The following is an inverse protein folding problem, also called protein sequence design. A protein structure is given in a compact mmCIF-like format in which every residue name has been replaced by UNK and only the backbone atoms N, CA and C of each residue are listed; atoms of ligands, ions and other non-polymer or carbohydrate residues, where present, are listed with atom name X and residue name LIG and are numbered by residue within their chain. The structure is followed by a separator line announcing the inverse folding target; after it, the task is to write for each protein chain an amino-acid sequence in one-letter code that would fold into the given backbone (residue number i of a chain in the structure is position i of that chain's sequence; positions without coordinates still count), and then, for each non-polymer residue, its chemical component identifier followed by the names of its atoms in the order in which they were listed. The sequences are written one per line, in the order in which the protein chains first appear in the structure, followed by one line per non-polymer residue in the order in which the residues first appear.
data_IF_144773466841
#
_entry.id   IF_144773466841
#
_cell.length_a   1.000
_cell.length_b   1.000
_cell.length_c   1.000
_cell.angle_alpha   90.00
_cell.angle_beta   90.00
_cell.angle_gamma   90.00
#
_symmetry.space_group_name_H-M   'P 1'
#
loop_
_entity.id
_entity.type
_entity.pdbx_description
1 polymer ?
#
# COMPACT_ATOMS: atom_id res chain seq x y z
N UNK A 1 -96.57 36.05 24.37
CA UNK A 1 -95.57 35.61 25.55
C UNK A 1 -95.71 34.48 26.48
N UNK A 2 -95.23 33.45 25.55
CA UNK A 2 -95.05 32.34 26.94
C UNK A 2 -94.15 31.06 25.66
N UNK A 3 -92.93 31.21 26.45
CA UNK A 3 -92.41 29.71 27.13
C UNK A 3 -91.50 28.65 26.26
N UNK A 4 -90.35 28.80 25.41
CA UNK A 4 -90.36 27.14 25.40
C UNK A 4 -88.41 26.74 26.49
N UNK A 5 -88.91 25.79 26.99
CA UNK A 5 -88.31 25.34 27.61
C UNK A 5 -86.48 24.67 27.45
N UNK A 6 -85.34 25.07 28.24
CA UNK A 6 -84.18 24.07 27.66
C UNK A 6 -84.28 22.95 28.20
N UNK A 7 -83.87 22.33 26.90
CA UNK A 7 -83.77 20.33 27.05
C UNK A 7 -82.43 20.15 27.64
N UNK A 8 -82.01 19.74 29.06
CA UNK A 8 -80.97 19.00 29.49
C UNK A 8 -80.34 18.05 28.69
N UNK A 9 -79.41 18.09 27.87
CA UNK A 9 -79.13 17.11 27.23
C UNK A 9 -77.95 16.47 28.86
N UNK A 10 -78.18 15.17 29.14
CA UNK A 10 -77.81 13.98 29.93
C UNK A 10 -76.25 13.88 29.71
N UNK A 11 -75.17 13.43 29.98
CA UNK A 11 -73.92 13.11 29.52
C UNK A 11 -73.60 11.60 28.87
N UNK A 12 -73.03 11.79 27.56
CA UNK A 12 -72.54 10.68 27.28
C UNK A 12 -71.76 9.84 27.96
N UNK A 13 -72.46 9.22 28.37
CA UNK A 13 -71.55 7.90 28.65
C UNK A 13 -70.95 7.03 27.37
N UNK A 14 -69.50 7.72 27.21
CA UNK A 14 -68.89 7.08 26.21
C UNK A 14 -68.79 5.08 26.01
N UNK A 15 -69.21 4.63 24.82
CA UNK A 15 -69.95 3.62 24.78
C UNK A 15 -68.57 2.61 24.86
N UNK A 16 -68.62 1.87 25.77
CA UNK A 16 -66.90 0.82 26.15
C UNK A 16 -67.30 0.11 24.76
N UNK A 17 -66.34 0.67 24.09
CA UNK A 17 -65.41 -0.05 22.54
C UNK A 17 -65.16 -1.53 22.58
N UNK A 18 -65.84 -2.46 22.03
CA UNK A 18 -65.57 -3.97 21.95
C UNK A 18 -64.35 -3.72 21.64
N UNK A 19 -63.21 -4.78 21.82
CA UNK A 19 -62.12 -5.34 21.12
C UNK A 19 -61.97 -5.42 19.73
N UNK A 20 -63.43 -5.89 19.46
CA UNK A 20 -63.34 -6.08 17.71
C UNK A 20 -63.59 -5.08 17.11
N UNK A 21 -64.31 -3.75 17.89
CA UNK A 21 -64.61 -2.72 17.01
C UNK A 21 -63.24 -1.58 17.27
N UNK A 22 -62.49 -1.79 17.66
CA UNK A 22 -61.05 -0.86 18.16
C UNK A 22 -60.43 -2.02 16.88
N UNK A 23 -60.46 -3.24 16.66
CA UNK A 23 -59.37 -3.98 15.84
C UNK A 23 -60.06 -3.63 14.69
N UNK A 24 -61.27 -3.70 14.34
CA UNK A 24 -62.20 -3.21 12.85
C UNK A 24 -61.85 -1.83 12.07
N UNK A 25 -61.88 -0.87 13.49
CA UNK A 25 -60.85 0.30 12.84
C UNK A 25 -59.60 0.44 12.71
N UNK A 26 -59.14 0.10 13.44
CA UNK A 26 -57.61 -0.22 13.75
C UNK A 26 -57.35 -0.67 11.56
N UNK A 27 -57.91 -1.45 11.52
CA UNK A 27 -57.80 -2.49 10.50
C UNK A 27 -57.97 -1.74 8.65
N UNK A 28 -58.90 -1.02 9.18
CA UNK A 28 -59.69 -0.09 8.36
C UNK A 28 -58.94 1.34 7.79
N UNK A 29 -58.27 1.76 9.15
CA UNK A 29 -57.79 3.03 8.98
C UNK A 29 -56.13 2.95 9.02
N UNK A 30 -55.32 1.80 9.16
CA UNK A 30 -54.03 1.41 9.54
C UNK A 30 -52.93 1.51 7.58
N UNK A 31 -51.97 2.14 7.83
CA UNK A 31 -51.15 1.98 6.41
C UNK A 31 -50.31 0.27 5.92
N UNK A 32 -50.92 -0.35 7.50
CA UNK A 32 -50.50 -1.47 6.75
C UNK A 32 -51.26 -2.20 5.67
N UNK A 33 -50.96 -2.33 4.53
CA UNK A 33 -51.47 -2.90 3.35
C UNK A 33 -52.57 -4.01 2.98
N UNK A 34 -51.78 -4.94 4.17
CA UNK A 34 -52.39 -6.33 3.79
C UNK A 34 -53.50 -6.65 4.88
N UNK A 35 -53.52 -5.69 6.32
CA UNK A 35 -54.13 -5.86 7.56
C UNK A 35 -55.83 -5.61 7.32
N UNK A 36 -55.93 -4.62 6.61
CA UNK A 36 -57.24 -3.89 6.02
C UNK A 36 -57.97 -5.54 5.05
N UNK A 37 -57.01 -6.44 4.45
CA UNK A 37 -58.13 -7.52 3.48
C UNK A 37 -58.41 -8.52 4.68
N UNK A 38 -57.67 -8.76 5.88
CA UNK A 38 -58.14 -9.28 6.63
C UNK A 38 -59.49 -9.09 8.24
N UNK A 39 -59.70 -7.56 7.55
CA UNK A 39 -60.71 -7.10 8.56
C UNK A 39 -62.48 -7.36 7.24
N UNK A 40 -63.25 -7.88 7.83
CA UNK A 40 -64.38 -8.02 7.63
C UNK A 40 -64.72 -9.27 6.61
N UNK A 41 -63.64 -10.63 7.04
CA UNK A 41 -64.22 -11.38 6.45
C UNK A 41 -64.65 -12.51 7.77
N UNK A 42 -66.17 -12.52 6.75
CA UNK A 42 -66.82 -14.13 7.27
C UNK A 42 -66.57 -15.14 7.64
N UNK A 43 -67.24 -15.98 8.91
CA UNK A 43 -67.04 -17.65 8.16
C UNK A 43 -67.21 -18.35 7.27
N UNK A 44 -67.85 -18.32 6.37
CA UNK A 44 -67.67 -18.34 4.89
C UNK A 44 -66.47 -18.63 3.86
N UNK A 45 -65.49 -18.10 4.04
CA UNK A 45 -64.45 -17.59 3.20
C UNK A 45 -63.06 -17.48 4.04
N UNK A 46 -63.22 -18.98 4.50
CA UNK A 46 -61.97 -19.52 5.49
C UNK A 46 -60.57 -19.56 4.46
N UNK A 47 -60.95 -19.33 3.59
CA UNK A 47 -59.54 -19.78 2.37
C UNK A 47 -59.02 -18.48 2.11
N UNK A 48 -60.10 -17.83 2.02
CA UNK A 48 -59.43 -16.36 1.71
C UNK A 48 -58.57 -15.79 2.88
N UNK A 49 -58.83 -15.92 4.16
CA UNK A 49 -58.52 -15.52 4.70
C UNK A 49 -56.78 -16.36 5.43
N UNK A 50 -57.24 -17.63 4.97
CA UNK A 50 -55.62 -18.70 5.33
C UNK A 50 -54.63 -17.94 3.49
N UNK A 51 -54.94 -17.45 2.66
CA UNK A 51 -54.69 -17.30 1.58
C UNK A 51 -53.79 -15.58 2.22
N UNK A 52 -54.21 -14.82 2.71
CA UNK A 52 -53.92 -13.53 3.13
C UNK A 52 -52.86 -13.58 4.45
N UNK A 53 -53.55 -14.43 4.93
CA UNK A 53 -52.93 -14.13 6.22
C UNK A 53 -51.62 -14.95 6.10
N UNK A 54 -51.14 -16.09 4.97
CA UNK A 54 -50.04 -16.70 4.53
C UNK A 54 -49.16 -15.71 3.86
N UNK A 55 -50.08 -14.71 2.97
CA UNK A 55 -49.22 -13.93 2.19
C UNK A 55 -48.46 -12.81 3.10
N UNK A 56 -48.94 -12.54 4.12
CA UNK A 56 -48.73 -11.33 4.67
C UNK A 56 -47.45 -11.68 5.62
N UNK A 57 -47.20 -13.15 6.41
CA UNK A 57 -46.80 -14.08 7.05
C UNK A 57 -45.04 -13.73 5.77
N UNK A 58 -45.73 -14.34 4.30
CA UNK A 58 -44.31 -14.32 3.63
C UNK A 58 -43.77 -13.16 3.26
N UNK A 59 -44.76 -11.61 3.19
CA UNK A 59 -44.14 -10.93 3.09
C UNK A 59 -43.36 -10.19 4.42
N UNK A 60 -43.72 -10.72 5.46
CA UNK A 60 -43.32 -9.88 6.77
C UNK A 60 -41.50 -11.29 7.10
N UNK A 61 -41.79 -11.98 6.99
CA UNK A 61 -40.79 -12.92 6.71
C UNK A 61 -39.51 -12.49 6.14
N UNK A 62 -39.39 -12.19 4.38
CA UNK A 62 -38.89 -11.55 3.73
C UNK A 62 -38.41 -10.53 3.61
N UNK A 63 -39.14 -9.39 4.68
CA UNK A 63 -38.46 -8.41 5.13
C UNK A 63 -37.97 -8.31 6.35
N UNK A 64 -37.94 -9.22 6.73
CA UNK A 64 -37.03 -8.82 8.33
C UNK A 64 -35.46 -9.96 8.42
N UNK A 65 -35.65 -10.88 6.66
CA UNK A 65 -34.41 -11.35 5.83
C UNK A 65 -33.86 -10.11 5.34
N UNK A 66 -34.02 -9.33 4.65
CA UNK A 66 -33.71 -8.36 3.84
C UNK A 66 -33.43 -7.04 4.73
N UNK A 67 -33.93 -7.32 5.74
CA UNK A 67 -33.08 -6.07 6.89
C UNK A 67 -31.92 -6.82 7.61
N UNK A 68 -32.32 -8.11 8.01
CA UNK A 68 -30.79 -8.14 8.89
C UNK A 68 -29.95 -8.93 7.90
N UNK A 69 -30.05 -9.05 6.29
CA UNK A 69 -29.44 -9.02 5.60
C UNK A 69 -28.09 -7.69 4.90
N UNK A 70 -29.71 -6.50 5.26
CA UNK A 70 -28.78 -5.13 5.15
C UNK A 70 -28.12 -4.70 6.64
N UNK A 71 -28.27 -4.68 7.83
CA UNK A 71 -27.99 -4.30 8.47
C UNK A 71 -26.44 -5.27 8.33
N UNK A 72 -26.36 -6.26 8.46
CA UNK A 72 -24.89 -7.12 8.55
C UNK A 72 -24.04 -7.10 7.65
N UNK A 73 -24.49 -6.35 6.43
CA UNK A 73 -23.77 -5.96 5.20
C UNK A 73 -23.41 -4.36 5.31
N UNK A 74 -24.37 -3.45 6.04
CA UNK A 74 -23.78 -2.06 6.88
C UNK A 74 -22.59 -2.34 7.86
N UNK A 75 -22.90 -3.30 8.71
CA UNK A 75 -21.74 -3.73 9.96
C UNK A 75 -21.07 -4.60 9.42
N UNK A 76 -20.78 -4.80 8.28
CA UNK A 76 -19.19 -5.41 7.03
C UNK A 76 -18.21 -4.56 6.92
N UNK A 77 -18.96 -3.07 6.45
CA UNK A 77 -18.13 -1.57 6.34
C UNK A 77 -17.63 -2.25 5.03
N UNK A 78 -18.29 -2.53 3.92
CA UNK A 78 -17.89 -2.53 2.60
C UNK A 78 -17.85 -1.60 1.75
N UNK A 79 -15.97 -1.03 1.51
CA UNK A 79 -15.78 0.07 0.89
C UNK A 79 -15.70 0.02 -0.57
N UNK A 80 -16.02 1.07 -1.25
CA UNK A 80 -15.32 1.11 -2.26
C UNK A 80 -14.60 2.49 -2.76
N UNK A 81 -13.39 1.55 -3.35
CA UNK A 81 -12.71 2.39 -3.95
C UNK A 81 -13.03 3.03 -5.72
N UNK A 82 -13.29 4.43 -5.02
CA UNK A 82 -12.98 4.67 -6.50
C UNK A 82 -11.51 5.53 -7.23
N UNK A 83 -11.09 4.85 -8.56
CA UNK A 83 -9.97 5.73 -9.15
C UNK A 83 -10.22 6.58 -9.95
N UNK A 84 -9.21 7.41 -9.89
CA UNK A 84 -9.53 8.60 -11.30
C UNK A 84 -7.99 9.34 -11.23
N UNK A 85 -7.72 9.65 -12.81
CA UNK A 85 -6.34 10.38 -12.71
C UNK A 85 -6.38 12.06 -12.39
N UNK A 86 -5.93 12.64 -11.88
CA UNK A 86 -5.89 14.16 -11.22
C UNK A 86 -4.93 14.68 -12.31
N UNK A 87 -4.94 15.36 -13.33
CA UNK A 87 -3.83 16.12 -13.97
C UNK A 87 -3.39 17.36 -12.97
N UNK A 88 -2.17 17.34 -12.96
CA UNK A 88 -1.67 18.38 -11.93
C UNK A 88 -0.48 19.10 -12.64
N UNK A 89 -0.14 20.28 -12.92
CA UNK A 89 0.34 21.21 -13.85
C UNK A 89 2.02 21.23 -12.95
N UNK A 90 2.42 20.56 -12.19
CA UNK A 90 3.63 20.52 -11.64
C UNK A 90 3.59 19.48 -10.57
N UNK A 91 4.34 18.00 -10.62
CA UNK A 91 4.83 17.34 -9.96
C UNK A 91 5.76 17.64 -9.30
N UNK A 92 5.87 16.81 -7.94
CA UNK A 92 6.93 17.14 -7.24
C UNK A 92 7.89 15.25 -8.10
N UNK A 93 9.40 15.06 -8.83
CA UNK A 93 10.09 14.25 -9.14
C UNK A 93 10.27 13.90 -7.70
N UNK A 94 9.49 12.16 -7.84
CA UNK A 94 10.51 11.37 -6.53
C UNK A 94 11.99 10.93 -6.57
N UNK A 95 11.96 10.57 -5.12
CA UNK A 95 13.66 10.18 -5.01
C UNK A 95 13.58 9.25 -5.72
N UNK A 96 15.05 9.16 -5.91
CA UNK A 96 15.64 8.03 -6.14
C UNK A 96 16.73 7.28 -5.68
N UNK A 97 17.08 6.45 -4.73
CA UNK A 97 18.18 5.80 -4.11
C UNK A 97 18.65 4.55 -5.27
N UNK A 98 19.84 4.80 -5.13
CA UNK A 98 21.13 3.69 -5.17
C UNK A 98 22.09 3.59 -4.73
N UNK A 99 21.90 2.08 -4.80
CA UNK A 99 22.94 1.35 -3.52
C UNK A 99 23.99 0.15 -4.22
N UNK A 100 25.02 0.64 -4.30
CA UNK A 100 26.06 -0.74 -4.65
C UNK A 100 25.53 -2.29 -3.63
N UNK A 101 25.34 -2.95 -4.51
CA UNK A 101 25.17 -4.45 -3.67
C UNK A 101 26.25 -4.83 -3.08
N UNK A 102 27.60 -4.85 -3.36
CA UNK A 102 28.67 -4.34 -3.22
C UNK A 102 29.48 -3.19 -2.80
N UNK A 103 29.48 -2.45 -1.57
CA UNK A 103 30.13 -1.59 -0.87
C UNK A 103 31.31 -1.55 -0.80
N UNK A 104 31.65 -2.83 -0.75
CA UNK A 104 33.09 -2.72 -0.21
C UNK A 104 34.46 -2.96 -1.22
N UNK A 105 35.29 -2.04 -0.71
CA UNK A 105 36.54 -1.38 -1.47
C UNK A 105 37.72 -2.61 -1.25
N UNK A 106 37.88 -3.36 -2.18
CA UNK A 106 38.83 -4.48 -2.32
C UNK A 106 40.39 -4.03 -2.39
N UNK A 107 40.69 -2.51 -2.86
CA UNK A 107 42.17 -1.88 -2.45
C UNK A 107 42.43 -1.96 -1.16
N UNK A 108 41.19 -1.86 -0.14
CA UNK A 108 41.17 -1.30 1.29
C UNK A 108 41.37 -2.63 2.09
N UNK A 109 40.77 -3.71 1.51
CA UNK A 109 40.17 -5.00 2.28
C UNK A 109 41.87 -5.57 1.82
N UNK A 110 42.90 -5.96 3.49
CA UNK A 110 43.86 -6.71 3.37
C UNK A 110 43.63 -8.06 2.65
N UNK A 111 44.88 -8.77 1.60
CA UNK A 111 44.84 -10.00 1.39
C UNK A 111 44.56 -11.11 2.52
N UNK A 112 43.90 -11.88 3.12
CA UNK A 112 44.07 -12.48 4.28
C UNK A 112 42.85 -13.29 4.24
N UNK A 113 43.05 -14.71 4.07
CA UNK A 113 42.04 -15.84 4.16
C UNK A 113 41.19 -15.94 4.95
N UNK A 114 40.91 -15.08 6.02
CA UNK A 114 40.52 -15.17 7.57
C UNK A 114 40.06 -13.77 7.41
N UNK A 115 39.77 -13.08 6.57
CA UNK A 115 39.13 -11.59 6.37
C UNK A 115 38.11 -12.65 5.10
N UNK A 116 38.01 -12.95 4.26
CA UNK A 116 37.18 -14.04 3.04
C UNK A 116 36.90 -14.56 4.21
N UNK A 117 37.06 -15.93 4.81
CA UNK A 117 35.99 -16.65 6.01
C UNK A 117 35.12 -15.65 6.89
N UNK A 118 35.60 -14.75 7.21
CA UNK A 118 34.49 -13.56 7.75
C UNK A 118 33.59 -13.51 6.88
N UNK A 119 33.47 -13.03 5.92
CA UNK A 119 32.80 -12.42 4.94
C UNK A 119 31.97 -13.42 4.53
N UNK A 120 32.23 -14.49 4.26
CA UNK A 120 31.66 -16.13 3.93
C UNK A 120 30.57 -16.06 4.79
N UNK A 121 31.22 -16.21 6.05
CA UNK A 121 30.87 -16.41 7.48
C UNK A 121 29.59 -15.69 7.92
N UNK A 122 29.21 -14.88 7.20
CA UNK A 122 28.20 -13.63 7.68
C UNK A 122 26.83 -13.22 6.55
N UNK A 123 27.71 -14.18 5.50
CA UNK A 123 26.61 -13.86 4.22
C UNK A 123 25.30 -15.02 4.26
N UNK A 124 24.46 -14.68 3.35
CA UNK A 124 23.37 -16.31 3.32
C UNK A 124 24.00 -17.55 3.18
N UNK A 125 25.13 -17.35 2.23
CA UNK A 125 25.47 -18.71 1.78
C UNK A 125 26.77 -19.43 2.17
N UNK A 126 26.55 -18.74 4.32
CA UNK A 126 27.24 -19.65 5.27
C UNK A 126 27.06 -21.04 5.23
N UNK A 127 25.68 -21.53 5.10
CA UNK A 127 25.09 -22.71 4.95
C UNK A 127 25.38 -23.75 4.16
N UNK A 128 25.56 -22.94 2.93
CA UNK A 128 26.60 -24.03 1.94
C UNK A 128 27.93 -24.38 1.79
N UNK A 129 28.59 -23.56 2.87
CA UNK A 129 30.19 -23.24 2.69
C UNK A 129 30.72 -23.77 3.99
N UNK A 130 31.22 -25.19 4.16
CA UNK A 130 31.75 -25.84 4.72
C UNK A 130 32.70 -24.93 5.61
N UNK A 131 32.75 -23.86 6.23
CA UNK A 131 33.50 -22.86 7.01
C UNK A 131 33.76 -23.05 8.41
N UNK A 132 34.85 -22.94 9.13
CA UNK A 132 34.90 -22.68 10.46
C UNK A 132 35.97 -21.67 10.30
N UNK A 133 34.93 -20.46 11.30
CA UNK A 133 35.70 -18.87 11.30
C UNK A 133 35.93 -18.73 12.59
N UNK A 134 37.23 -18.32 13.10
CA UNK A 134 37.47 -18.44 14.04
C UNK A 134 37.03 -17.13 14.78
N UNK A 135 36.10 -16.43 15.27
CA UNK A 135 35.03 -15.34 15.67
C UNK A 135 36.36 -14.17 16.84
N UNK A 136 37.34 -15.30 17.19
CA UNK A 136 38.34 -14.76 18.49
C UNK A 136 39.45 -14.20 17.89
N UNK A 137 39.48 -14.70 16.07
CA UNK A 137 40.85 -13.83 16.10
C UNK A 137 41.45 -12.50 15.92
N UNK A 138 42.63 -12.18 16.21
CA UNK A 138 42.50 -10.60 17.23
C UNK A 138 42.66 -9.93 15.28
N UNK A 139 42.70 -10.53 14.70
CA UNK A 139 43.32 -9.98 13.00
C UNK A 139 41.74 -9.04 12.67
N UNK A 140 40.38 -9.53 13.28
CA UNK A 140 39.02 -8.67 13.08
C UNK A 140 39.16 -7.43 13.96
N UNK A 141 39.52 -7.54 15.55
CA UNK A 141 39.87 -6.45 16.04
C UNK A 141 40.37 -5.16 15.76
N UNK A 142 41.99 -5.81 15.07
CA UNK A 142 43.07 -4.98 14.47
C UNK A 142 42.30 -3.65 13.15
N UNK A 143 41.43 -5.07 12.61
CA UNK A 143 40.62 -4.56 11.34
C UNK A 143 39.12 -3.43 11.32
N UNK A 144 38.99 -3.52 12.39
CA UNK A 144 38.12 -2.90 13.31
C UNK A 144 36.14 -3.27 12.61
N UNK A 145 36.66 -4.88 12.73
CA UNK A 145 35.03 -5.39 12.69
C UNK A 145 34.25 -5.48 13.81
N UNK A 146 34.69 -5.08 15.04
CA UNK A 146 34.24 -5.46 16.16
C UNK A 146 33.77 -3.59 16.68
N UNK A 147 34.14 -2.86 15.91
CA UNK A 147 34.09 -1.45 16.71
C UNK A 147 32.78 -0.96 16.80
N UNK A 148 32.39 -0.88 17.98
CA UNK A 148 31.47 0.32 18.11
C UNK A 148 31.23 1.94 16.89
N UNK A 149 31.18 1.77 16.20
CA UNK A 149 31.01 2.98 15.04
C UNK A 149 29.75 3.17 15.48
N UNK A 150 30.05 4.63 14.96
CA UNK A 150 28.43 5.20 15.09
C UNK A 150 28.22 5.80 13.52
N UNK A 151 27.08 6.21 13.28
CA UNK A 151 26.34 6.20 11.84
C UNK A 151 27.55 7.03 11.20
N UNK A 152 27.82 7.95 11.59
CA UNK A 152 28.97 8.95 10.87
C UNK A 152 30.62 8.62 10.72
N UNK A 153 30.72 7.88 11.66
CA UNK A 153 31.97 6.76 11.14
C UNK A 153 31.90 5.65 10.36
N UNK A 154 30.78 5.17 9.67
CA UNK A 154 30.28 4.25 8.98
C UNK A 154 30.61 5.33 7.40
N UNK A 155 29.92 6.29 7.52
CA UNK A 155 29.59 7.36 6.46
C UNK A 155 31.08 8.02 5.85
N UNK A 156 32.05 7.60 7.06
CA UNK A 156 33.09 8.56 6.71
C UNK A 156 34.52 7.62 6.64
N UNK A 157 34.14 6.04 6.73
CA UNK A 157 35.26 5.13 6.24
C UNK A 157 35.24 4.90 4.69
N UNK A 158 36.05 6.04 4.31
CA UNK A 158 36.36 6.29 3.22
C UNK A 158 37.86 5.29 2.34
N UNK A 159 37.81 4.55 3.57
CA UNK A 159 38.91 3.48 3.24
C UNK A 159 37.79 2.11 2.82
N UNK A 160 37.19 1.42 3.40
CA UNK A 160 36.42 0.08 3.03
C UNK A 160 35.30 0.32 2.58
N UNK A 161 34.89 1.24 2.59
CA UNK A 161 33.63 1.57 1.66
C UNK A 161 33.88 2.37 0.04
N UNK A 162 33.50 1.73 -0.60
CA UNK A 162 33.22 2.60 -1.86
C UNK A 162 32.35 3.92 -1.87
N UNK A 163 33.14 4.73 -2.46
CA UNK A 163 32.15 6.15 -2.64
C UNK A 163 31.13 6.17 -3.36
N UNK A 164 29.73 6.58 -2.34
CA UNK A 164 28.39 5.95 -2.96
C UNK A 164 28.18 7.37 -4.15
N UNK A 165 29.10 8.43 -4.10
CA UNK A 165 29.15 9.06 -5.37
C UNK A 165 29.79 9.32 -6.42
N UNK A 166 31.10 8.21 -6.34
CA UNK A 166 32.21 7.20 -7.02
C UNK A 166 31.77 6.83 -8.05
N UNK A 167 30.21 6.01 -8.15
CA UNK A 167 29.58 5.32 -9.31
C UNK A 167 28.89 6.19 -9.97
N UNK A 168 28.37 7.21 -9.41
CA UNK A 168 27.64 8.14 -10.54
C UNK A 168 28.79 9.36 -11.36
N UNK A 169 28.65 8.71 -12.84
CA UNK A 169 29.45 9.27 -13.96
C UNK A 169 28.72 10.58 -14.33
N UNK A 170 27.26 10.63 -14.76
CA UNK A 170 26.25 11.91 -14.53
C UNK A 170 25.64 11.35 -14.41
N UNK A 171 24.75 12.49 -14.07
CA UNK A 171 23.03 12.79 -13.96
C UNK A 171 22.29 13.85 -14.52
N UNK A 172 21.44 13.43 -15.78
CA UNK A 172 20.60 14.39 -16.79
C UNK A 172 19.05 14.44 -16.18
N UNK A 173 18.95 15.88 -15.99
CA UNK A 173 17.65 15.79 -16.09
C UNK A 173 16.61 17.01 -16.75
N UNK A 174 15.50 16.56 -17.55
CA UNK A 174 14.85 16.93 -18.79
C UNK A 174 16.42 18.12 -19.61
N UNK A 175 16.99 17.31 -19.94
CA UNK A 175 18.28 17.60 -20.94
C UNK A 175 19.52 18.78 -20.44
N UNK A 176 19.73 18.54 -19.17
CA UNK A 176 20.22 19.36 -17.91
C UNK A 176 21.02 18.67 -17.17
N UNK A 177 22.37 18.90 -17.51
CA UNK A 177 23.61 17.98 -16.15
C UNK A 177 22.81 18.69 -14.61
N UNK A 178 22.66 17.64 -14.20
CA UNK A 178 22.34 18.00 -12.75
C UNK A 178 23.63 17.93 -11.92
N UNK A 179 23.98 19.15 -11.09
CA UNK A 179 25.13 19.15 -9.97
C UNK A 179 24.63 18.36 -8.86
N UNK A 180 25.63 17.01 -9.14
CA UNK A 180 25.94 16.10 -7.91
C UNK A 180 25.99 16.75 -6.38
N UNK A 181 26.72 17.40 -6.00
CA UNK A 181 26.55 18.01 -4.33
C UNK A 181 24.99 18.62 -4.04
N UNK A 182 24.26 19.56 -5.02
CA UNK A 182 23.36 19.79 -4.72
C UNK A 182 22.16 19.25 -5.01
N UNK A 183 22.36 17.99 -5.72
CA UNK A 183 21.02 17.48 -6.01
C UNK A 183 21.17 15.79 -5.33
N UNK A 184 22.15 15.14 -4.95
CA UNK A 184 21.74 13.79 -3.96
C UNK A 184 22.96 14.34 -3.44
N UNK A 185 22.38 13.18 -2.38
CA UNK A 185 22.65 13.01 -0.92
C UNK A 185 22.88 11.38 -0.31
N UNK A 186 23.99 11.26 -0.07
CA UNK A 186 24.53 10.19 0.93
C UNK A 186 23.61 9.60 1.97
N UNK A 187 22.90 8.75 1.70
CA UNK A 187 22.00 7.79 2.73
C UNK A 187 22.62 6.51 3.14
N UNK A 188 22.73 6.31 4.62
CA UNK A 188 22.99 5.16 5.31
C UNK A 188 21.73 4.17 5.03
N UNK A 189 21.73 2.97 4.64
CA UNK A 189 21.04 1.80 4.55
C UNK A 189 21.58 0.73 5.08
N UNK A 190 20.37 -0.41 4.94
CA UNK A 190 21.10 -1.87 5.85
C UNK A 190 22.00 -2.47 4.68
N UNK A 191 22.19 -1.88 3.06
CA UNK A 191 22.97 -2.50 2.39
C UNK A 191 24.81 -1.45 2.63
N UNK A 192 24.69 -0.43 3.15
CA UNK A 192 25.43 0.30 3.40
C UNK A 192 25.25 1.58 2.98
N UNK A 193 26.19 2.67 2.38
CA UNK A 193 25.95 3.73 1.77
C UNK A 193 25.81 3.63 0.73
N UNK A 194 24.25 4.90 0.37
CA UNK A 194 23.21 4.95 -0.62
C UNK A 194 23.60 6.25 -1.02
N UNK A 195 23.33 6.71 -2.50
CA UNK A 195 23.17 7.73 -3.12
C UNK A 195 21.45 8.05 -3.67
N UNK A 196 21.30 9.37 -3.03
CA UNK A 196 19.76 9.10 -3.04
C UNK A 196 19.65 10.51 -3.74
N UNK A 197 18.84 10.99 -5.04
CA UNK A 197 18.60 11.98 -5.57
C UNK A 197 17.58 12.73 -5.36
N UNK A 198 17.54 13.84 -5.46
CA UNK A 198 16.45 15.10 -5.15
C UNK A 198 16.15 15.06 -3.77
N UNK A 199 17.04 14.99 -2.51
CA UNK A 199 16.78 14.55 -1.26
C UNK A 199 16.07 16.05 -0.64
N UNK A 200 16.04 17.05 -0.88
CA UNK A 200 15.29 18.40 -0.60
C UNK A 200 14.03 18.84 -1.22
N UNK A 201 13.35 17.85 -2.55
CA UNK A 201 12.28 18.05 -3.30
C UNK A 201 12.83 19.55 -3.58
N UNK A 202 13.85 19.69 -4.72
CA UNK A 202 14.44 20.83 -5.40
C UNK A 202 14.05 20.48 -7.02
N UNK A 203 13.37 18.84 -7.16
CA UNK A 203 13.24 18.94 -8.75
C UNK A 203 11.55 18.44 -8.76
N UNK A 204 11.45 19.26 -9.56
CA UNK A 204 9.75 19.30 -10.11
C UNK A 204 9.69 18.80 -11.66
N UNK A 205 8.80 17.86 -11.99
CA UNK A 205 8.11 18.17 -13.46
C UNK A 205 7.10 18.48 -13.68
N UNK A 206 6.63 19.00 -14.67
CA UNK A 206 4.87 19.33 -15.29
C UNK A 206 4.51 18.48 -16.78
N UNK A 207 5.41 17.62 -16.94
CA UNK A 207 5.37 16.86 -18.37
C UNK A 207 5.50 15.25 -18.17
N UNK A 208 4.70 14.74 -18.69
CA UNK A 208 5.17 13.11 -18.23
C UNK A 208 5.71 12.89 -20.13
N UNK A 209 6.57 11.49 -19.94
CA UNK A 209 7.16 10.91 -21.33
C UNK A 209 8.56 10.65 -21.13
N UNK A 210 9.31 10.24 -22.36
CA UNK A 210 10.74 10.09 -22.19
C UNK A 210 11.74 11.10 -22.66
N UNK A 211 11.13 12.28 -22.84
CA UNK A 211 11.76 13.39 -22.63
C UNK A 211 12.15 14.18 -21.73
N UNK A 212 11.30 13.70 -20.38
CA UNK A 212 11.31 14.08 -19.27
C UNK A 212 11.48 13.49 -18.05
N UNK A 213 12.74 12.82 -18.07
CA UNK A 213 13.24 11.68 -17.03
C UNK A 213 14.61 12.18 -16.51
N UNK A 214 14.67 11.32 -15.72
CA UNK A 214 15.93 11.40 -14.84
C UNK A 214 16.97 10.26 -15.49
N UNK A 215 18.04 10.81 -16.52
CA UNK A 215 19.41 9.75 -16.84
C UNK A 215 20.55 9.76 -15.78
N UNK A 216 20.33 8.66 -15.24
CA UNK A 216 21.94 7.93 -14.80
C UNK A 216 22.69 7.27 -15.26
N UNK A 217 24.16 7.75 -15.30
CA UNK A 217 25.23 6.84 -16.20
C UNK A 217 25.87 6.59 -15.04
N UNK A 218 26.05 5.45 -14.61
CA UNK A 218 26.72 4.44 -13.58
C UNK A 218 27.77 3.67 -13.73
N UNK A 219 28.86 4.10 -12.48
CA UNK A 219 30.13 2.80 -13.23
C UNK A 219 30.46 2.24 -11.52
N UNK A 220 29.79 0.60 -11.78
CA UNK A 220 30.43 0.38 -10.55
C UNK A 220 31.87 -0.08 -10.59
N UNK A 221 32.99 0.30 -10.88
CA UNK A 221 34.11 -0.21 -10.78
C UNK A 221 34.41 -1.74 -10.31
N UNK A 222 33.66 -2.56 -11.45
CA UNK A 222 33.83 -4.03 -10.57
C UNK A 222 35.02 -4.27 -10.75
N UNK A 223 36.10 -4.18 -11.07
CA UNK A 223 37.63 -3.99 -10.61
C UNK A 223 38.14 -3.70 -9.24
N UNK A 224 37.31 -3.34 -8.55
CA UNK A 224 37.62 -2.97 -7.12
C UNK A 224 36.58 -3.49 -6.48
N UNK A 225 35.43 -3.69 -6.78
CA UNK A 225 34.53 -4.81 -6.22
C UNK A 225 35.55 -5.66 -5.11
N UNK A 226 34.53 -5.72 -4.11
CA UNK A 226 35.15 -6.74 -3.36
C UNK A 226 33.86 -7.76 -2.35
N UNK A 227 33.54 -9.06 -2.20
CA UNK A 227 32.49 -9.70 -1.83
C UNK A 227 32.45 -9.47 0.02
N UNK A 228 31.22 -8.50 0.22
CA UNK A 228 31.04 -8.46 1.49
C UNK A 228 29.86 -9.76 1.49
N UNK A 229 28.47 -9.25 2.64
CA UNK A 229 27.57 -9.85 3.05
C UNK A 229 26.63 -10.18 1.80
N UNK A 230 26.47 -9.64 0.21
CA UNK A 230 26.51 -10.09 -1.25
C UNK A 230 26.93 -10.49 -1.63
N UNK A 231 26.84 -11.37 -2.36
CA UNK A 231 27.99 -11.91 -4.02
C UNK A 231 27.15 -11.15 -5.40
N UNK A 232 26.06 -10.40 -5.36
CA UNK A 232 25.67 -9.92 -6.64
C UNK A 232 26.27 -9.09 -6.86
N UNK A 233 26.54 -8.69 -8.30
CA UNK A 233 27.37 -7.38 -8.88
C UNK A 233 26.33 -6.74 -9.21
N UNK A 234 26.12 -5.68 -9.04
CA UNK A 234 25.22 -4.51 -9.78
C UNK A 234 24.83 -3.63 -8.71
N UNK A 235 23.42 -2.73 -9.00
CA UNK A 235 22.56 -1.62 -8.06
C UNK A 235 20.94 -1.94 -8.13
N UNK A 236 21.06 -1.54 -7.13
CA UNK A 236 19.41 -1.84 -5.98
C UNK A 236 19.08 -0.53 -6.27
N UNK A 237 18.19 -0.31 -7.04
CA UNK A 237 16.91 1.18 -7.45
C UNK A 237 15.91 1.27 -6.28
N UNK A 238 15.60 1.74 -5.94
CA UNK A 238 14.40 2.58 -5.25
C UNK A 238 13.87 3.81 -5.60
N UNK A 239 12.68 3.55 -5.79
CA UNK A 239 11.95 5.22 -5.96
C UNK A 239 11.29 5.01 -4.72
N UNK A 240 11.12 5.93 -4.47
CA UNK A 240 10.40 6.68 -3.22
C UNK A 240 9.94 8.42 -2.72
N UNK A 241 9.27 8.58 -2.23
CA UNK A 241 8.95 10.03 -1.29
C UNK A 241 10.18 10.75 -1.08
N UNK A 242 10.41 11.60 -1.62
CA UNK A 242 11.61 12.85 -1.24
C UNK A 242 11.40 12.63 0.33
N UNK A 243 10.39 12.84 0.83
CA UNK A 243 9.99 12.89 2.59
C UNK A 243 10.40 11.59 3.41
N UNK A 244 10.31 10.21 3.12
CA UNK A 244 11.04 9.09 3.09
C UNK A 244 12.09 8.43 3.06
N UNK A 245 12.50 7.78 3.79
CA UNK A 245 14.06 7.45 4.33
C UNK A 245 13.99 5.90 3.11
N UNK A 246 15.07 5.48 2.14
CA UNK A 246 15.12 4.53 1.52
C UNK A 246 15.40 3.21 2.67
N UNK A 247 13.94 2.60 2.18
CA UNK A 247 14.11 1.23 2.92
C UNK A 247 14.28 0.00 1.95
N UNK A 248 15.21 -0.77 1.69
CA UNK A 248 14.97 -2.09 0.86
C UNK A 248 14.60 -2.94 1.85
N UNK A 249 13.20 -4.08 1.96
CA UNK A 249 12.78 -4.92 2.62
C UNK A 249 12.86 -5.87 1.93
N UNK A 250 13.69 -5.36 0.82
CA UNK A 250 13.68 -7.24 -0.03
C UNK A 250 12.39 -7.30 -0.79
N UNK A 251 11.37 -6.16 -0.03
CA UNK A 251 10.11 -6.21 -1.23
C UNK A 251 10.02 -5.12 -2.04
N UNK A 252 11.17 -4.21 -1.92
CA UNK A 252 10.83 -3.14 -2.45
C UNK A 252 12.44 -2.31 -3.41
N UNK A 253 12.01 -1.54 -4.38
CA UNK A 253 12.94 -1.72 -5.36
C UNK A 253 13.07 -2.78 -6.84
N UNK A 254 14.52 -2.65 -7.31
CA UNK A 254 14.19 -2.93 -8.30
C UNK A 254 16.10 -3.05 -8.51
N UNK A 255 16.18 -4.47 -9.01
CA UNK A 255 18.00 -4.70 -9.31
C UNK A 255 18.06 -4.44 -10.95
N UNK A 256 19.57 -3.84 -10.95
CA UNK A 256 19.80 -3.96 -12.52
C UNK A 256 21.65 -3.94 -12.46
N UNK A 257 21.48 -5.11 -13.47
CA UNK A 257 22.96 -5.57 -13.96
C UNK A 257 24.19 -4.61 -14.68
N UNK A 258 24.95 -4.71 -13.96
CA UNK A 258 25.79 -3.94 -14.77
C UNK A 258 25.77 -4.23 -16.95
N UNK A 259 25.96 -3.51 -17.42
CA UNK A 259 26.33 -3.74 -19.13
C UNK A 259 25.06 -3.39 -19.66
N UNK A 260 23.67 -2.84 -18.95
CA UNK A 260 22.38 -3.03 -19.50
C UNK A 260 21.92 -1.49 -19.47
N UNK A 261 20.88 -0.66 -20.52
CA UNK A 261 20.27 0.35 -19.88
C UNK A 261 18.91 -0.25 -19.65
N UNK A 262 18.57 0.80 -18.80
CA UNK A 262 17.33 0.25 -18.04
C UNK A 262 16.58 1.66 -18.36
N UNK A 263 15.01 1.08 -18.74
CA UNK A 263 13.95 2.59 -18.68
C UNK A 263 13.05 2.00 -17.26
N UNK A 264 12.47 2.60 -16.54
CA UNK A 264 11.98 2.69 -15.54
C UNK A 264 10.68 3.32 -15.77
N UNK A 265 9.52 3.57 -16.03
CA UNK A 265 8.46 4.48 -16.01
C UNK A 265 7.79 4.21 -14.41
N UNK A 266 7.50 5.47 -13.96
CA UNK A 266 7.17 5.85 -12.79
C UNK A 266 5.71 6.48 -12.72
N UNK A 267 4.72 6.02 -11.86
CA UNK A 267 3.46 6.37 -11.71
C UNK A 267 3.15 6.91 -9.72
N UNK A 268 3.10 8.00 -10.24
CA UNK A 268 2.53 8.14 -8.49
C UNK A 268 1.05 8.00 -7.74
N UNK A 269 0.45 7.53 -7.12
CA UNK A 269 -0.30 6.52 -6.94
C UNK A 269 -0.44 7.25 -5.58
N UNK A 270 -1.94 8.53 -5.37
CA UNK A 270 -1.98 8.78 -3.88
C UNK A 270 -3.04 8.00 -2.96
N UNK A 271 -3.26 7.02 -2.43
CA UNK A 271 -4.36 6.79 -1.77
C UNK A 271 -5.22 7.48 -0.91
N UNK A 272 -5.89 7.62 -0.98
CA UNK A 272 -7.02 8.78 -0.22
C UNK A 272 -7.92 7.86 0.89
N UNK A 273 -7.21 7.18 2.03
CA UNK A 273 -8.41 6.64 2.72
C UNK A 273 -8.56 7.85 4.34
N UNK A 274 -9.75 7.29 4.57
CA UNK A 274 -10.70 8.78 5.49
C UNK A 274 -9.55 9.33 6.70
N UNK A 275 -8.12 9.44 6.94
CA UNK A 275 -7.67 10.06 8.15
C UNK A 275 -6.11 10.31 7.57
N UNK A 276 -5.46 9.50 6.77
CA UNK A 276 -3.83 9.94 6.14
C UNK A 276 -3.56 9.68 4.79
N UNK A 277 -3.47 10.85 4.14
CA UNK A 277 -2.61 11.00 3.14
C UNK A 277 -1.26 10.37 3.13
N UNK A 278 -1.16 8.93 2.32
CA UNK A 278 0.12 8.30 2.12
C UNK A 278 0.10 8.45 0.81
N UNK A 279 1.09 8.59 -0.41
CA UNK A 279 1.94 8.12 -1.41
C UNK A 279 2.44 7.08 -1.60
N UNK A 280 2.22 6.62 -2.89
CA UNK A 280 2.73 5.37 -3.45
C UNK A 280 3.75 5.70 -4.49
N UNK A 281 4.42 5.23 -5.11
CA UNK A 281 5.10 4.91 -6.63
C UNK A 281 4.79 3.63 -6.75
N UNK A 282 4.78 3.19 -7.70
CA UNK A 282 4.33 1.85 -8.77
C UNK A 282 5.07 2.16 -10.14
N UNK A 283 6.29 1.72 -10.39
CA UNK A 283 7.61 1.23 -11.20
C UNK A 283 6.62 -0.10 -12.04
N UNK A 284 6.51 0.51 -13.49
CA UNK A 284 6.15 -0.76 -14.09
C UNK A 284 7.51 -0.80 -15.40
N UNK A 285 8.46 -1.61 -14.67
CA UNK A 285 9.66 -2.29 -15.56
C UNK A 285 8.71 -3.09 -17.43
N UNK A 286 8.75 -2.68 -17.83
CA UNK A 286 9.01 -3.37 -19.41
C UNK A 286 9.91 -4.42 -19.30
N UNK A 287 10.15 -5.01 -18.63
CA UNK A 287 11.01 -6.49 -19.24
C UNK A 287 10.33 -7.13 -20.42
N UNK A 288 11.22 -6.74 -21.40
CA UNK A 288 10.39 -8.00 -22.12
C UNK A 288 10.75 -9.50 -22.00
N UNK A 289 9.46 -9.60 -21.36
CA UNK A 289 9.53 -11.41 -21.27
C UNK A 289 9.14 -12.06 -22.99
N UNK A 290 9.98 -12.77 -23.90
CA UNK A 290 9.23 -13.52 -24.19
C UNK A 290 9.27 -14.66 -23.92
N UNK A 291 8.33 -15.22 -23.78
CA UNK A 291 7.83 -16.72 -22.98
C UNK A 291 6.14 -16.13 -22.91
N UNK A 292 5.50 -16.99 -23.84
CA UNK A 292 4.28 -17.77 -23.36
C UNK A 292 4.05 -18.60 -22.16
N UNK A 293 3.65 -17.59 -21.25
CA UNK A 293 2.93 -19.02 -20.03
C UNK A 293 1.86 -18.07 -18.74
N UNK A 294 1.21 -18.45 -18.50
CA UNK A 294 -0.65 -18.55 -18.11
C UNK A 294 -0.68 -17.58 -16.79
N UNK A 295 -2.33 -17.20 -17.23
CA UNK A 295 -3.25 -15.94 -16.76
C UNK A 295 -2.85 -16.03 -14.82
N UNK A 296 -2.66 -17.20 -14.39
CA UNK A 296 -1.80 -16.95 -12.62
C UNK A 296 -1.05 -15.93 -12.19
N UNK A 297 -0.44 -15.69 -12.88
CA UNK A 297 0.20 -14.50 -12.25
C UNK A 297 0.01 -13.11 -12.13
N UNK A 298 -1.32 -12.90 -13.18
CA UNK A 298 -1.76 -11.81 -12.67
C UNK A 298 -3.13 -11.08 -11.86
N UNK A 299 -3.10 -12.45 -11.17
CA UNK A 299 -3.86 -12.47 -9.47
C UNK A 299 -2.52 -12.49 -8.80
N UNK A 300 -1.17 -12.49 -8.71
CA UNK A 300 -0.56 -12.16 -7.61
C UNK A 300 -0.53 -11.01 -7.50
N UNK A 301 0.04 -10.00 -8.59
CA UNK A 301 0.13 -8.73 -8.66
C UNK A 301 -1.00 -7.85 -8.12
N UNK A 302 -2.27 -8.42 -8.06
CA UNK A 302 -3.48 -7.77 -7.95
C UNK A 302 -3.44 -7.66 -5.99
N UNK A 303 -2.49 -8.62 -5.46
CA UNK A 303 -2.32 -8.60 -3.52
C UNK A 303 -1.25 -7.25 -3.27
N UNK A 304 -0.75 -6.55 -4.08
CA UNK A 304 0.10 -5.35 -3.57
C UNK A 304 -1.25 -4.46 -3.46
N UNK A 305 -2.09 -4.51 -4.28
CA UNK A 305 -3.43 -3.14 -3.85
C UNK A 305 -3.96 -2.91 -2.61
N UNK A 306 -3.34 -4.23 -1.74
CA UNK A 306 -4.56 -4.36 -0.92
C UNK A 306 -3.94 -3.37 0.46
N UNK A 307 -3.31 -2.42 -0.12
CA UNK A 307 -2.36 -1.35 0.62
C UNK A 307 -3.33 0.10 0.13
N UNK A 308 -4.27 0.12 -0.45
CA UNK A 308 -5.39 0.65 -0.45
C UNK A 308 -6.48 -0.12 -0.44
#
# INVERSE_FOLDING_TARGET
MSTKSKDISTPNTEPLHNIGDLWNDFSQNTGFHGVNKLSGITNRHKIRLLLWTCFILSCGIYLIVTVVEEINNYYRYPTTMTQYTKPENEIEFPSVTVCNLNSLNKSAIKNDPRIDNYYFSISPFRGLLNITTNWSDPIYEQEGFYLNRTLEDVMTDEKHIIDPGGFLVYAIFHLSYLDVRKYFKVKLTYMGPCLTSNPDMKIKTNHAGSDFHLTLMLDLDNANNYYGRSFGEGLQFQVHDSKEDPIFDGNSGFYVEPGKEVFASVHRCNCLPYTHNRKYYRIISEQEVFGDEPDETKNKIRDSASGC
#
